data_IF_828836467610
#
_entry.id   IF_828836467610
#
_cell.length_a   1.000
_cell.length_b   1.000
_cell.length_c   1.000
_cell.angle_alpha   90.00
_cell.angle_beta   90.00
_cell.angle_gamma   90.00
#
_symmetry.space_group_name_H-M   'P 1'
#
loop_
_entity.id
_entity.type
_entity.pdbx_description
1 polymer ?
#
# COMPACT_ATOMS: atom_id res chain seq x y z
N UNK A 1 -2.43 8.77 -5.97
CA UNK A 1 -3.68 7.95 -6.13
C UNK A 1 -5.50 8.71 -6.50
N UNK A 2 -5.59 8.46 -7.40
CA UNK A 2 -6.53 9.02 -8.06
C UNK A 2 -8.04 9.16 -7.36
N UNK A 3 -8.94 8.22 -6.13
CA UNK A 3 -9.37 7.73 -5.07
C UNK A 3 -9.29 8.91 -4.41
N UNK A 4 -8.39 9.49 -3.50
CA UNK A 4 -7.85 10.54 -2.37
C UNK A 4 -8.20 12.02 -3.54
N UNK A 5 -8.44 12.20 -4.45
CA UNK A 5 -8.56 13.52 -5.26
C UNK A 5 -10.05 13.96 -4.78
N UNK A 6 -10.74 14.89 -3.92
CA UNK A 6 -11.75 15.57 -3.85
C UNK A 6 -13.04 15.25 -4.67
N UNK A 7 -12.55 15.98 -5.95
CA UNK A 7 -13.02 16.07 -7.40
C UNK A 7 -13.32 14.22 -7.88
N UNK A 8 -12.75 13.64 -7.62
CA UNK A 8 -13.11 12.06 -8.20
C UNK A 8 -14.61 11.71 -7.70
N UNK A 9 -15.28 11.53 -9.22
CA UNK A 9 -16.61 11.24 -8.88
C UNK A 9 -17.12 10.16 -9.31
N UNK A 10 -15.79 8.87 -9.85
CA UNK A 10 -16.00 7.20 -9.52
C UNK A 10 -16.18 6.75 -8.06
N UNK A 11 -16.42 5.67 -8.53
CA UNK A 11 -16.21 4.37 -7.15
C UNK A 11 -15.05 4.76 -7.03
N UNK A 12 -14.42 5.37 -5.50
CA UNK A 12 -13.15 5.23 -4.41
C UNK A 12 -13.19 3.77 -4.08
N UNK A 13 -13.87 2.94 -3.95
CA UNK A 13 -13.52 2.09 -3.27
C UNK A 13 -13.04 0.66 -4.06
N UNK A 14 -13.55 1.05 -5.71
CA UNK A 14 -12.66 0.62 -7.01
C UNK A 14 -10.96 0.91 -7.17
N UNK A 15 -11.33 2.07 -7.66
CA UNK A 15 -10.07 3.14 -7.49
C UNK A 15 -9.07 2.45 -6.32
N UNK A 16 -9.14 3.10 -5.37
CA UNK A 16 -8.52 2.50 -4.41
C UNK A 16 -7.75 0.61 -4.26
N UNK A 17 -8.31 -0.12 -4.62
CA UNK A 17 -8.66 -1.61 -5.11
C UNK A 17 -7.64 -1.75 -6.02
N UNK A 18 -8.03 -1.43 -7.25
CA UNK A 18 -7.18 -1.13 -8.43
C UNK A 18 -5.62 -0.72 -8.26
N UNK A 19 -5.85 0.31 -8.00
CA UNK A 19 -4.32 1.04 -7.38
C UNK A 19 -3.55 0.48 -6.63
N UNK A 20 -4.48 -0.58 -5.90
CA UNK A 20 -3.27 -1.38 -4.63
C UNK A 20 -3.12 -2.75 -5.46
N UNK A 21 -3.77 -3.47 -6.36
CA UNK A 21 -3.67 -4.85 -6.78
C UNK A 21 -2.68 -4.17 -7.93
N UNK A 22 -2.48 -3.22 -8.59
CA UNK A 22 -1.29 -3.04 -9.46
C UNK A 22 -0.08 -2.79 -9.32
N UNK A 23 -0.13 -2.29 -7.91
CA UNK A 23 0.85 -1.76 -7.30
C UNK A 23 1.20 -2.90 -6.45
N UNK A 24 0.81 -3.88 -6.21
CA UNK A 24 1.68 -5.18 -5.86
C UNK A 24 2.23 -6.02 -7.22
N UNK A 25 1.33 -6.11 -7.84
CA UNK A 25 1.56 -7.02 -9.07
C UNK A 25 2.71 -6.17 -9.67
N UNK A 26 2.76 -4.48 -9.68
CA UNK A 26 4.10 -4.23 -10.38
C UNK A 26 5.41 -4.64 -9.27
N UNK A 27 5.47 -4.75 -7.96
CA UNK A 27 6.31 -4.85 -6.81
C UNK A 27 6.44 -6.52 -7.19
N UNK A 28 6.02 -7.38 -7.53
CA UNK A 28 6.43 -8.74 -7.64
C UNK A 28 6.29 -8.93 -9.49
N UNK A 29 6.57 -7.61 -10.27
CA UNK A 29 7.40 -7.86 -11.36
C UNK A 29 6.34 -8.51 -12.52
N UNK A 30 4.85 -8.55 -12.28
CA UNK A 30 3.63 -9.18 -12.91
C UNK A 30 3.97 -10.46 -13.15
N UNK A 31 4.75 -11.42 -12.20
CA UNK A 31 4.61 -12.21 -12.04
C UNK A 31 3.64 -12.94 -10.77
N UNK A 32 2.92 -14.20 -11.99
CA UNK A 32 2.25 -15.09 -10.92
C UNK A 32 2.67 -16.35 -9.76
N UNK A 33 3.89 -16.77 -10.46
CA UNK A 33 4.55 -17.59 -10.33
C UNK A 33 5.94 -17.21 -9.69
N UNK A 34 6.08 -17.95 -8.62
CA UNK A 34 7.54 -17.25 -8.05
C UNK A 34 8.26 -18.39 -7.86
N UNK A 35 9.93 -18.55 -8.44
CA UNK A 35 10.48 -19.87 -8.05
C UNK A 35 11.89 -18.98 -7.37
N UNK A 36 12.86 -20.17 -6.92
CA UNK A 36 13.71 -19.69 -5.86
C UNK A 36 14.70 -19.00 -6.93
N UNK A 37 14.58 -18.85 -7.96
CA UNK A 37 15.90 -18.13 -8.77
C UNK A 37 15.09 -16.81 -9.36
N UNK A 38 13.98 -16.54 -9.17
CA UNK A 38 13.42 -15.30 -9.41
C UNK A 38 14.10 -14.51 -8.64
N UNK A 39 14.25 -13.10 -8.97
CA UNK A 39 14.99 -11.79 -8.17
C UNK A 39 13.90 -10.69 -8.66
N UNK A 40 13.63 -10.58 -7.13
CA UNK A 40 12.64 -9.56 -6.93
C UNK A 40 13.36 -8.40 -6.64
N UNK A 41 13.08 -7.08 -6.89
CA UNK A 41 13.44 -5.95 -6.26
C UNK A 41 12.87 -5.63 -4.34
N UNK A 42 13.80 -6.09 -3.48
CA UNK A 42 13.62 -5.70 -2.53
C UNK A 42 13.37 -4.10 -1.91
N UNK A 43 13.51 -3.50 -2.62
CA UNK A 43 12.91 -1.80 -2.46
C UNK A 43 11.58 -1.49 -3.13
N UNK A 44 11.57 -2.54 -4.21
CA UNK A 44 9.90 -2.31 -4.27
C UNK A 44 8.90 -2.77 -3.99
N UNK A 45 9.24 -4.11 -3.01
CA UNK A 45 8.48 -4.55 -1.91
C UNK A 45 8.30 -3.63 -1.10
N UNK A 46 9.39 -3.26 -0.23
CA UNK A 46 9.51 -2.44 0.71
C UNK A 46 8.47 -1.37 0.67
N UNK A 47 8.42 -0.35 -0.81
CA UNK A 47 8.21 1.24 -1.14
C UNK A 47 6.51 0.48 -1.05
N UNK A 48 6.13 -0.93 -1.36
CA UNK A 48 4.72 -1.20 -2.15
C UNK A 48 4.27 -1.56 -0.19
N UNK A 49 4.85 -2.11 0.59
CA UNK A 49 4.31 -2.18 1.84
C UNK A 49 3.95 -0.42 2.60
N UNK A 50 5.26 0.40 2.59
CA UNK A 50 5.14 1.45 3.12
C UNK A 50 3.75 2.54 2.19
N UNK A 51 3.45 2.19 1.06
CA UNK A 51 2.37 2.73 0.34
C UNK A 51 1.04 2.33 0.31
N UNK A 52 1.16 1.26 1.07
CA UNK A 52 -0.26 0.64 1.60
C UNK A 52 -0.37 1.18 2.85
N UNK A 53 0.14 1.43 3.98
CA UNK A 53 0.17 2.15 5.24
C UNK A 53 -0.09 3.01 4.81
N UNK A 54 0.17 4.26 3.74
CA UNK A 54 -0.23 5.55 3.20
C UNK A 54 -1.51 5.75 2.78
N UNK A 55 -2.20 4.37 2.21
CA UNK A 55 -3.05 4.22 1.92
C UNK A 55 -4.34 4.19 2.88
N UNK A 56 -4.09 3.27 3.78
CA UNK A 56 -4.80 2.73 4.73
C UNK A 56 -5.29 3.93 5.88
N UNK A 57 -3.60 4.82 5.87
CA UNK A 57 -4.34 5.95 6.68
C UNK A 57 -4.80 6.89 6.15
N UNK A 58 -5.17 6.98 4.76
CA UNK A 58 -5.66 7.79 3.98
C UNK A 58 -6.85 7.69 3.77
N UNK A 59 -7.34 6.53 3.76
CA UNK A 59 -8.70 5.99 3.70
C UNK A 59 -9.28 6.32 5.48
N UNK A 60 -8.89 6.30 6.36
CA UNK A 60 -9.27 6.76 7.63
C UNK A 60 -8.96 8.16 8.07
N UNK A 61 -8.76 8.68 7.56
CA UNK A 61 -8.60 10.16 7.51
C UNK A 61 -8.99 10.94 6.94
N UNK A 62 -9.15 11.02 5.48
CA UNK A 62 -9.97 11.63 4.82
C UNK A 62 -10.94 12.19 4.65
N UNK A 63 -11.52 13.45 4.73
CA UNK A 63 -12.86 14.10 5.25
C UNK A 63 -13.32 14.61 3.81
N UNK A 64 -14.26 14.41 3.47
CA UNK A 64 -15.46 15.28 2.68
C UNK A 64 -15.29 16.88 2.87
N UNK A 65 -15.72 17.27 2.71
CA UNK A 65 -15.96 19.20 2.70
C UNK A 65 -16.68 19.49 3.64
N UNK A 66 -17.88 18.66 3.62
CA UNK A 66 -18.92 18.32 5.31
C UNK A 66 -18.53 17.87 6.19
N UNK A 67 -17.19 17.29 5.91
CA UNK A 67 -16.62 16.30 7.29
C UNK A 67 -16.91 15.38 7.53
N UNK A 68 -17.73 14.38 6.65
CA UNK A 68 -17.61 13.15 6.67
C UNK A 68 -16.30 12.34 6.35
N UNK A 69 -16.12 10.98 6.86
CA UNK A 69 -15.25 10.28 6.34
C UNK A 69 -15.66 9.63 4.60
N UNK A 70 -14.44 9.91 3.69
CA UNK A 70 -14.88 9.97 2.21
C UNK A 70 -15.04 8.14 2.11
N UNK A 71 -13.97 7.64 2.48
CA UNK A 71 -14.39 5.97 2.71
C UNK A 71 -14.66 5.71 3.82
N UNK A 72 -15.41 4.31 4.05
CA UNK A 72 -15.61 4.18 5.70
C UNK A 72 -14.75 2.47 5.60
N UNK A 73 -14.01 2.52 6.35
CA UNK A 73 -13.29 1.31 6.66
C UNK A 73 -13.06 0.69 7.71
N UNK A 74 -13.11 1.39 8.87
CA UNK A 74 -13.18 0.31 9.95
C UNK A 74 -14.77 0.90 10.75
N UNK A 75 -15.45 -0.03 11.36
CA UNK A 75 -16.52 0.29 12.23
C UNK A 75 -16.50 0.22 13.66
N UNK A 76 -16.46 1.09 14.49
CA UNK A 76 -15.63 2.01 15.65
C UNK A 76 -17.08 1.69 16.98
N UNK A 77 -18.43 1.27 16.73
CA UNK A 77 -19.31 1.22 17.38
C UNK A 77 -18.93 0.45 18.18
N UNK A 78 -19.08 0.51 19.94
CA UNK A 78 -18.72 -0.32 20.55
C UNK A 78 -19.78 -1.95 20.84
N UNK A 79 -20.76 -2.08 20.53
CA UNK A 79 -21.62 -2.45 20.28
C UNK A 79 -21.58 -3.44 19.12
N UNK A 80 -20.93 -3.06 17.97
CA UNK A 80 -20.42 -4.10 17.05
C UNK A 80 -19.41 -3.74 15.89
N UNK A 81 -17.87 -3.36 16.77
CA UNK A 81 -16.67 -3.64 16.41
C UNK A 81 -16.52 -3.97 15.22
N UNK A 82 -15.69 -3.51 13.78
CA UNK A 82 -15.51 -4.48 12.90
C UNK A 82 -14.32 -3.68 12.68
N UNK A 83 -12.97 -4.35 12.91
CA UNK A 83 -11.48 -3.88 12.46
C UNK A 83 -11.16 -4.93 11.60
N UNK A 84 -11.48 -5.67 10.93
CA UNK A 84 -10.90 -6.66 9.39
C UNK A 84 -10.19 -5.85 8.76
N UNK A 85 -10.44 -4.58 8.47
CA UNK A 85 -9.98 -3.74 7.75
C UNK A 85 -8.42 -3.50 8.49
N UNK A 86 -8.14 -3.23 9.18
CA UNK A 86 -7.10 -2.99 9.57
C UNK A 86 -6.17 -4.67 9.91
N UNK A 87 -6.82 -5.31 10.46
CA UNK A 87 -6.30 -6.38 10.35
C UNK A 87 -5.44 -7.05 9.09
N UNK A 88 -6.61 -7.07 7.65
CA UNK A 88 -6.16 -7.65 6.67
C UNK A 88 -4.63 -6.66 6.33
N UNK A 89 -5.17 -5.68 5.97
CA UNK A 89 -3.76 -4.56 5.83
C UNK A 89 -2.95 -4.57 6.41
N UNK A 90 -2.62 -4.85 7.94
CA UNK A 90 -1.89 -5.25 8.30
C UNK A 90 -0.90 -6.38 8.18
N UNK A 91 -1.81 -7.53 7.96
CA UNK A 91 -1.48 -8.72 7.23
C UNK A 91 -0.93 -8.72 6.25
N UNK A 92 -0.72 -7.86 5.21
CA UNK A 92 -0.43 -7.72 3.64
C UNK A 92 0.68 -6.87 3.91
N UNK A 93 0.82 -5.91 4.82
CA UNK A 93 2.44 -4.95 4.76
C UNK A 93 3.53 -6.15 5.57
N UNK A 94 2.80 -6.91 6.67
CA UNK A 94 4.18 -7.21 7.32
C UNK A 94 4.49 -8.69 6.28
N UNK A 95 3.90 -9.28 5.63
CA UNK A 95 3.93 -10.07 4.28
C UNK A 95 5.06 -9.78 3.40
N UNK A 96 4.76 -8.03 2.61
CA UNK A 96 5.53 -7.23 1.98
C UNK A 96 6.76 -7.20 2.83
N UNK A 97 7.00 -6.84 3.94
CA UNK A 97 8.13 -6.53 4.50
C UNK A 97 9.33 -7.86 5.32
N UNK A 98 8.63 -8.74 5.35
CA UNK A 98 8.89 -10.00 5.60
C UNK A 98 9.54 -10.38 4.05
N UNK A 99 8.87 -10.06 2.82
CA UNK A 99 9.33 -10.59 1.89
C UNK A 99 10.47 -9.56 1.15
N UNK A 100 10.92 -8.64 1.58
CA UNK A 100 11.65 -7.11 0.95
C UNK A 100 12.50 -8.16 2.04
N UNK A 101 12.64 -8.53 3.37
CA UNK A 101 13.98 -8.64 4.07
C UNK A 101 14.55 -9.71 3.41
N UNK A 102 13.44 -10.99 3.38
CA UNK A 102 14.60 -12.14 2.61
C UNK A 102 15.04 -11.79 1.57
N UNK A 103 14.41 -11.14 0.60
CA UNK A 103 14.91 -10.81 -0.72
C UNK A 103 16.59 -9.80 -0.68
N UNK A 104 16.54 -8.70 0.37
CA UNK A 104 17.48 -8.14 0.38
C UNK A 104 18.59 -9.28 1.26
N UNK A 105 18.42 -10.17 2.00
CA UNK A 105 19.48 -11.06 2.75
C UNK A 105 20.16 -11.95 1.66
N UNK A 106 19.05 -12.59 0.80
CA UNK A 106 19.74 -13.08 -0.66
C UNK A 106 20.58 -12.36 -0.90
N UNK A 107 20.48 -11.37 -1.29
CA UNK A 107 20.98 -10.21 -2.05
C UNK A 107 22.37 -10.07 -2.13
N UNK A 108 22.61 -9.77 0.04
CA UNK A 108 23.49 -9.00 0.21
C UNK A 108 23.41 -6.84 0.10
N UNK A 109 21.82 -6.85 -0.13
CA UNK A 109 21.71 -5.59 -0.14
C UNK A 109 20.88 -5.53 1.05
N UNK A 110 21.19 -3.79 1.39
CA UNK A 110 19.96 -2.81 2.50
C UNK A 110 19.35 -2.61 1.68
N UNK A 111 18.03 -2.51 2.37
CA UNK A 111 16.96 -1.35 1.74
C UNK A 111 16.69 0.09 2.72
N UNK A 112 16.69 0.58 1.57
CA UNK A 112 16.66 2.14 2.35
C UNK A 112 15.21 2.23 2.83
N UNK A 113 15.27 2.78 4.16
CA UNK A 113 14.16 2.95 4.75
C UNK A 113 14.37 4.91 4.79
N UNK A 114 13.23 5.12 4.34
CA UNK A 114 12.73 6.73 4.12
C UNK A 114 11.92 6.71 5.28
N UNK A 115 12.40 8.10 6.30
CA UNK A 115 11.81 8.02 7.60
C UNK A 115 10.70 9.64 6.85
N UNK A 116 9.56 9.33 6.93
CA UNK A 116 8.52 9.92 6.32
C UNK A 116 7.21 10.34 7.63
N UNK A 117 6.61 11.36 7.58
CA UNK A 117 5.13 11.81 8.17
C UNK A 117 4.47 10.87 7.44
N UNK A 118 3.57 9.95 8.32
CA UNK A 118 2.76 9.42 7.31
C UNK A 118 1.62 10.73 7.02
N UNK A 119 1.34 11.58 7.64
CA UNK A 119 0.18 12.65 7.24
C UNK A 119 0.77 13.39 6.02
N UNK A 120 1.89 13.54 5.48
CA UNK A 120 2.56 14.35 4.79
C UNK A 120 3.25 13.47 3.33
N UNK A 121 3.05 12.12 3.54
CA UNK A 121 3.89 11.08 2.75
C UNK A 121 3.60 11.01 1.68
N UNK A 122 4.03 10.67 0.46
CA UNK A 122 3.69 10.90 -1.22
C UNK A 122 3.81 9.06 -1.14
N UNK A 123 3.14 9.06 -2.08
CA UNK A 123 3.75 7.62 -2.36
C UNK A 123 5.16 6.85 -2.89
N UNK A 124 5.48 6.47 -2.70
CA UNK A 124 6.68 5.68 -2.88
C UNK A 124 7.06 4.87 -4.48
N UNK A 125 7.66 4.90 -5.47
CA UNK A 125 7.92 4.54 -6.37
C UNK A 125 7.93 2.96 -6.40
N UNK A 126 7.44 2.07 -7.30
CA UNK A 126 7.39 0.41 -7.11
C UNK A 126 7.07 -0.15 -8.87
N UNK A 127 6.70 0.76 -9.32
CA UNK A 127 7.02 -0.07 -11.11
C UNK A 127 8.08 0.93 -10.86
N UNK A 128 8.97 0.61 -12.50
CA UNK A 128 9.55 1.44 -13.83
C UNK A 128 8.79 2.58 -13.84
N UNK A 129 8.91 3.73 -13.28
CA UNK A 129 9.00 4.91 -14.14
C UNK A 129 9.41 4.97 -14.59
N UNK A 130 9.82 4.59 -15.89
CA UNK A 130 10.76 4.84 -17.32
C UNK A 130 10.91 6.04 -17.39
N UNK A 131 11.47 7.09 -16.22
CA UNK A 131 12.27 8.58 -17.24
C UNK A 131 13.08 8.05 -17.59
N UNK A 132 13.24 8.22 -18.89
CA UNK A 132 14.76 8.13 -19.77
C UNK A 132 14.28 9.62 -20.22
#
# INVERSE_FOLDING_TARGET
MLAFNPRYQGDRVLAVMAGLLGMVDAAFEHKADFYVLDDLDEQKLYNCARNIEIAVWKMSSTRTVSGQFQLVSNELDPNNPNLSFEREFGRVIGLLDFMAKIVADKHGRSITRLTQSIATSVFLPVGALGFK
#
